data_IF_910608666734
#
_entry.id   IF_910608666734
#
_cell.length_a   1.000
_cell.length_b   1.000
_cell.length_c   1.000
_cell.angle_alpha   90.00
_cell.angle_beta   90.00
_cell.angle_gamma   90.00
#
_symmetry.space_group_name_H-M   'P 1'
#
loop_
_entity.id
_entity.type
_entity.pdbx_description
1 polymer ?
#
# COMPACT_ATOMS: atom_id res chain seq x y z
N UNK A 1 -6.46 47.71 5.00
CA UNK A 1 -6.23 46.41 4.67
C UNK A 1 -5.89 45.35 5.14
N UNK A 2 -5.88 43.90 4.64
CA UNK A 2 -5.10 42.69 4.77
C UNK A 2 -5.43 41.63 6.32
N UNK A 3 -6.60 41.88 7.22
CA UNK A 3 -6.81 41.05 7.64
C UNK A 3 -8.03 39.60 7.71
N UNK A 4 -8.70 40.10 6.52
CA UNK A 4 -10.05 39.00 5.90
C UNK A 4 -9.41 37.93 5.41
N UNK A 5 -8.37 37.70 5.20
CA UNK A 5 -7.27 37.12 4.06
C UNK A 5 -6.90 35.90 4.12
N UNK A 6 -6.66 35.87 5.89
CA UNK A 6 -5.64 34.96 6.40
C UNK A 6 -6.09 33.93 7.04
N UNK A 7 -7.94 33.27 6.73
CA UNK A 7 -8.24 32.65 7.17
C UNK A 7 -8.79 31.49 6.15
N UNK A 8 -9.03 31.26 5.35
CA UNK A 8 -9.39 31.12 4.08
C UNK A 8 -8.32 29.52 3.62
N UNK A 9 -7.15 29.90 4.09
CA UNK A 9 -5.67 29.52 3.81
C UNK A 9 -5.28 28.18 5.12
N UNK A 10 -5.65 28.20 5.97
CA UNK A 10 -5.58 27.32 6.70
C UNK A 10 -6.98 26.01 7.05
N UNK A 11 -7.62 26.69 5.80
CA UNK A 11 -8.93 25.20 5.79
C UNK A 11 -8.28 24.19 4.65
N UNK A 12 -7.27 24.39 3.94
CA UNK A 12 -6.85 23.59 2.53
C UNK A 12 -6.06 22.79 3.08
N UNK A 13 -5.15 23.10 4.15
CA UNK A 13 -4.10 22.07 4.71
C UNK A 13 -4.30 20.79 5.34
N UNK A 14 -5.82 20.54 6.33
CA UNK A 14 -6.52 19.95 6.87
C UNK A 14 -7.14 18.64 5.95
N UNK A 15 -7.19 18.87 4.80
CA UNK A 15 -7.61 18.06 4.03
C UNK A 15 -6.27 17.14 3.38
N UNK A 16 -5.41 17.55 3.62
CA UNK A 16 -3.96 16.57 2.79
C UNK A 16 -3.41 16.52 4.09
N UNK A 17 -3.98 16.24 5.36
CA UNK A 17 -3.73 15.28 6.80
C UNK A 17 -4.64 13.74 6.13
N UNK A 18 -5.52 14.06 5.67
CA UNK A 18 -6.25 12.52 5.10
C UNK A 18 -5.22 11.75 4.03
N UNK A 19 -4.53 12.32 3.30
CA UNK A 19 -3.48 11.74 2.74
C UNK A 19 -2.00 11.22 3.16
N UNK A 20 -2.10 11.78 4.88
CA UNK A 20 -0.83 10.83 5.78
C UNK A 20 -1.66 10.54 7.33
N UNK A 21 -1.77 9.39 6.74
CA UNK A 21 -2.52 8.59 7.82
C UNK A 21 -1.35 8.78 8.76
N UNK A 22 -1.61 9.16 10.23
CA UNK A 22 -0.39 9.21 11.60
C UNK A 22 -1.46 7.86 12.22
N UNK A 23 -1.03 7.08 12.04
CA UNK A 23 -2.29 6.04 12.88
C UNK A 23 -0.86 5.69 13.54
N UNK A 24 -0.70 5.75 15.16
CA UNK A 24 0.31 5.44 15.83
C UNK A 24 0.29 4.08 16.13
N UNK A 25 0.47 3.11 15.09
CA UNK A 25 0.99 1.98 15.06
C UNK A 25 2.26 2.01 13.87
N UNK A 26 3.46 1.37 14.76
CA UNK A 26 4.87 1.87 14.25
C UNK A 26 5.36 0.51 13.23
N UNK A 27 4.24 0.08 12.65
CA UNK A 27 3.85 -1.07 11.47
C UNK A 27 3.36 -0.44 10.61
N UNK A 28 4.56 -0.19 9.39
CA UNK A 28 3.48 0.33 8.36
C UNK A 28 2.63 -0.39 7.36
N UNK A 29 1.36 -0.21 6.71
CA UNK A 29 0.69 -0.38 6.31
C UNK A 29 1.14 -1.56 5.54
N UNK A 30 0.66 -2.57 5.04
CA UNK A 30 0.80 -3.27 3.69
C UNK A 30 0.85 -3.32 2.68
N UNK A 31 0.27 -2.05 2.32
CA UNK A 31 0.05 -1.62 1.19
C UNK A 31 1.48 -0.22 0.88
N UNK A 32 1.92 -0.33 1.57
CA UNK A 32 3.04 1.19 1.93
C UNK A 32 4.50 0.79 0.59
N UNK A 33 5.04 -0.16 0.88
CA UNK A 33 5.68 -1.25 -0.33
C UNK A 33 6.04 -2.40 -0.60
N UNK A 34 5.88 -3.23 -1.90
CA UNK A 34 5.94 -4.69 -1.67
C UNK A 34 7.39 -4.79 -1.37
N UNK A 35 7.43 -6.12 -0.92
CA UNK A 35 8.11 -6.10 0.19
C UNK A 35 9.53 -7.16 -1.00
N UNK A 36 10.81 -6.94 -0.60
CA UNK A 36 11.77 -7.70 -1.39
C UNK A 36 11.82 -9.09 -1.43
N UNK A 37 10.83 -10.07 -0.56
CA UNK A 37 10.90 -11.17 -0.73
C UNK A 37 9.75 -11.80 -1.71
N UNK A 38 8.88 -10.98 -1.53
CA UNK A 38 7.62 -11.17 -2.83
C UNK A 38 8.35 -11.26 -4.10
N UNK A 39 8.99 -10.61 -4.69
CA UNK A 39 9.69 -11.19 -5.69
C UNK A 39 11.48 -12.01 -5.61
N UNK A 40 11.65 -12.54 -4.74
CA UNK A 40 12.67 -13.19 -4.08
C UNK A 40 12.13 -14.89 -4.63
N UNK A 41 10.99 -15.28 -3.93
CA UNK A 41 10.09 -16.59 -3.96
C UNK A 41 8.72 -16.34 -4.38
N UNK A 42 8.09 -17.67 -4.40
CA UNK A 42 6.34 -18.15 -4.88
C UNK A 42 6.03 -17.86 -3.95
N UNK A 43 6.65 -18.06 -2.52
CA UNK A 43 6.32 -18.31 -1.07
C UNK A 43 5.83 -17.29 -0.52
N UNK A 44 6.81 -16.25 -0.68
CA UNK A 44 7.20 -14.89 -0.40
C UNK A 44 5.91 -13.83 -1.28
N UNK A 45 5.84 -13.92 -2.30
CA UNK A 45 4.97 -13.67 -3.25
C UNK A 45 3.61 -14.07 -2.76
N UNK A 46 3.24 -15.34 -2.64
CA UNK A 46 1.29 -15.65 -2.26
C UNK A 46 1.62 -15.07 -0.73
N UNK A 47 2.47 -15.02 0.08
CA UNK A 47 2.74 -15.11 1.28
C UNK A 47 1.94 -13.18 1.55
N UNK A 48 2.48 -12.04 0.41
CA UNK A 48 2.42 -10.84 0.42
C UNK A 48 0.95 -10.83 0.04
N UNK A 49 0.38 -11.66 -0.84
CA UNK A 49 -0.58 -11.51 -1.86
C UNK A 49 -1.72 -12.07 -0.35
N UNK A 50 -2.04 -12.55 0.31
CA UNK A 50 -2.59 -13.28 1.64
C UNK A 50 -2.78 -11.96 2.87
N UNK A 51 -1.54 -11.58 2.72
CA UNK A 51 -1.80 -9.71 3.64
C UNK A 51 -2.29 -9.11 2.91
N UNK A 52 -2.37 -8.60 1.97
CA UNK A 52 -3.04 -7.97 0.92
C UNK A 52 -4.26 -8.26 1.04
N UNK A 53 -5.25 -9.32 0.69
CA UNK A 53 -6.38 -9.45 0.58
C UNK A 53 -6.89 -9.40 2.59
N UNK A 54 -6.06 -9.66 3.54
CA UNK A 54 -6.82 -9.54 4.92
C UNK A 54 -6.67 -7.97 5.08
N UNK A 55 -6.20 -6.98 4.53
CA UNK A 55 -5.84 -5.43 4.81
C UNK A 55 -7.21 -4.75 4.35
N UNK A 56 -7.49 -4.41 4.47
CA UNK A 56 -9.54 -3.42 4.66
C UNK A 56 -8.97 -2.62 3.41
N UNK A 57 -8.41 -3.12 2.03
CA UNK A 57 -8.12 -2.33 1.22
C UNK A 57 -9.07 -0.90 0.59
N UNK A 58 -10.48 -0.59 1.01
CA UNK A 58 -11.24 0.26 0.80
C UNK A 58 -10.60 1.83 1.82
N UNK A 59 -9.93 1.24 2.83
CA UNK A 59 -8.96 2.66 3.62
C UNK A 59 -7.92 2.88 3.57
N UNK A 60 -6.84 1.63 2.26
CA UNK A 60 -5.66 1.99 2.12
C UNK A 60 -5.15 2.74 0.48
N UNK A 61 -4.20 3.38 0.57
CA UNK A 61 -3.36 3.77 -0.72
C UNK A 61 -3.07 2.72 -1.57
N UNK A 62 -3.24 3.10 -3.01
CA UNK A 62 -2.84 1.71 -4.22
C UNK A 62 -1.31 1.53 -3.93
N UNK A 63 -1.04 0.68 -3.68
CA UNK A 63 0.17 0.02 -3.99
C UNK A 63 1.30 0.33 -5.16
N UNK A 64 2.26 1.18 -5.19
CA UNK A 64 3.38 0.90 -6.33
C UNK A 64 3.78 -0.54 -6.60
N UNK A 65 3.34 -1.22 -7.60
CA UNK A 65 4.26 -2.14 -8.40
C UNK A 65 5.22 -1.93 -9.33
N UNK A 66 5.16 -0.62 -9.45
CA UNK A 66 5.85 -0.72 -10.72
C UNK A 66 7.78 -1.48 -11.20
N UNK A 67 7.88 -1.62 -9.47
CA UNK A 67 9.41 -1.87 -9.46
C UNK A 67 9.34 -3.75 -9.00
N UNK A 68 7.89 -4.23 -8.88
CA UNK A 68 7.57 -5.47 -8.56
C UNK A 68 7.94 -6.57 -9.81
N UNK A 69 8.83 -7.51 -9.89
CA UNK A 69 8.77 -8.79 -10.83
C UNK A 69 8.25 -10.21 -9.82
N UNK A 70 7.15 -10.37 -10.10
CA UNK A 70 6.81 -11.68 -10.15
C UNK A 70 7.73 -12.77 -10.35
N UNK A 71 7.55 -13.64 -9.09
CA UNK A 71 8.70 -14.70 -9.07
C UNK A 71 7.81 -15.91 -10.64
N UNK A 72 8.95 -16.02 -11.46
CA UNK A 72 8.17 -16.50 -12.75
C UNK A 72 8.45 -18.07 -12.20
N UNK A 73 7.82 -19.47 -12.49
CA UNK A 73 8.64 -20.45 -12.29
C UNK A 73 7.37 -21.27 -13.57
N UNK A 74 8.71 -21.68 -14.52
CA UNK A 74 8.32 -22.29 -15.98
C UNK A 74 8.30 -23.77 -15.98
N UNK A 75 8.96 -24.45 -14.30
CA UNK A 75 9.18 -25.77 -14.47
C UNK A 75 8.21 -26.54 -13.70
N UNK A 76 7.38 -25.36 -12.88
CA UNK A 76 6.63 -26.60 -12.06
C UNK A 76 4.57 -26.56 -12.91
N UNK A 77 4.35 -27.73 -13.18
CA UNK A 77 3.02 -27.48 -13.24
C UNK A 77 2.17 -26.80 -13.00
N UNK A 78 1.28 -25.84 -13.28
CA UNK A 78 -0.36 -25.49 -12.75
C UNK A 78 -1.04 -26.26 -11.68
N UNK A 79 -1.50 -25.79 -10.56
CA UNK A 79 -2.25 -26.26 -9.47
C UNK A 79 -3.70 -26.06 -9.66
N UNK A 80 -4.45 -27.23 -9.85
CA UNK A 80 -5.89 -27.07 -9.88
C UNK A 80 -6.83 -26.48 -8.67
N UNK A 81 -7.18 -25.34 -9.15
CA UNK A 81 -8.06 -24.82 -8.13
C UNK A 81 -9.48 -25.20 -7.96
N UNK A 82 -10.00 -26.04 -7.23
CA UNK A 82 -11.33 -26.26 -6.79
C UNK A 82 -11.98 -25.56 -6.18
#
# INVERSE_FOLDING_TARGET
MTHKSLIAAALASVLLVACGGSDDDDTPAVTAQVPGSASESIDGFVSYLKALVVADADTLEPVDVSATTPPADETTPPTAVD
#
